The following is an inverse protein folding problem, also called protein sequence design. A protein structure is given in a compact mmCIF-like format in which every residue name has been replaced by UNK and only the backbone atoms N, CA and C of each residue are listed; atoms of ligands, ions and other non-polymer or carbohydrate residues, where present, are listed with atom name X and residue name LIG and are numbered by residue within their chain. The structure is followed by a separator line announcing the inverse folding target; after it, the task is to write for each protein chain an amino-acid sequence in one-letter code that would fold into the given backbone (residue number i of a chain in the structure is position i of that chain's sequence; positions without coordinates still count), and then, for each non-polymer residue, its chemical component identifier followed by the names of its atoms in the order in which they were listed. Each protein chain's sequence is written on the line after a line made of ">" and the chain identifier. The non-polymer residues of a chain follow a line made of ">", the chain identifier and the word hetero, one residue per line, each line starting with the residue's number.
data_IF_410694892461
#
_entry.id   IF_410694892461
#
_cell.length_a   1.000
_cell.length_b   1.000
_cell.length_c   1.000
_cell.angle_alpha   90.00
_cell.angle_beta   90.00
_cell.angle_gamma   90.00
#
_symmetry.space_group_name_H-M   'P 1'
#
loop_
_entity.id
_entity.type
_entity.pdbx_description
1 polymer ?
#
# COMPACT_ATOMS: atom_id res chain seq x y z
N UNK A 1 -9.94 -11.63 -6.09
CA UNK A 1 -9.72 -11.26 -4.64
C UNK A 1 -8.58 -9.89 -4.48
N UNK A 2 -7.23 -11.12 -5.10
CA UNK A 2 -6.25 -10.85 -5.33
C UNK A 2 -6.15 -9.23 -6.17
N UNK A 3 -6.79 -9.45 -7.19
CA UNK A 3 -6.69 -8.82 -8.01
C UNK A 3 -7.61 -7.20 -7.64
N UNK A 4 -8.83 -6.77 -7.19
CA UNK A 4 -9.04 -6.44 -6.86
C UNK A 4 -8.79 -5.66 -5.19
N UNK A 5 -7.90 -6.51 -4.15
CA UNK A 5 -7.23 -5.82 -3.57
C UNK A 5 -6.43 -4.91 -3.79
N UNK A 6 -5.91 -5.45 -5.16
CA UNK A 6 -4.52 -4.80 -6.27
C UNK A 6 -4.78 -3.17 -6.18
N UNK A 7 -5.99 -3.43 -7.01
CA UNK A 7 -7.13 -2.18 -7.54
C UNK A 7 -6.75 -1.18 -6.57
N UNK A 8 -7.29 -1.42 -5.69
CA UNK A 8 -7.78 -0.46 -4.36
C UNK A 8 -6.49 -0.09 -4.00
N UNK A 9 -5.20 -0.81 -3.45
CA UNK A 9 -4.03 -0.39 -3.34
C UNK A 9 -3.47 0.20 -4.41
N UNK A 10 -3.09 0.45 -5.54
CA UNK A 10 -2.83 0.72 -6.48
C UNK A 10 -3.70 2.55 -6.65
N UNK A 11 -5.11 2.34 -6.40
CA UNK A 11 -5.79 3.73 -6.74
C UNK A 11 -5.26 4.27 -5.49
N UNK A 12 -5.42 3.94 -4.14
CA UNK A 12 -5.10 4.90 -3.45
C UNK A 12 -3.57 5.44 -3.39
N UNK A 13 -2.66 4.67 -3.81
CA UNK A 13 -1.04 4.91 -3.63
C UNK A 13 -1.20 6.19 -4.60
N UNK A 14 -1.91 6.26 -5.93
CA UNK A 14 -1.65 6.88 -6.75
C UNK A 14 -2.34 8.21 -6.43
N UNK A 15 -3.57 8.46 -5.32
CA UNK A 15 -4.30 9.28 -4.84
C UNK A 15 -3.31 9.69 -3.78
N UNK A 16 -2.73 9.40 -3.21
CA UNK A 16 -1.92 9.58 -1.85
C UNK A 16 -0.55 10.24 -2.20
N UNK A 17 -0.02 9.07 -3.05
CA UNK A 17 1.64 9.76 -3.50
C UNK A 17 1.65 10.63 -4.90
N UNK A 18 0.43 11.11 -5.34
CA UNK A 18 0.58 12.30 -6.63
C UNK A 18 0.80 11.81 -7.69
N UNK A 19 0.96 10.41 -7.77
CA UNK A 19 1.67 9.93 -8.90
C UNK A 19 0.66 8.94 -10.05
N UNK A 20 1.58 8.29 -11.17
CA UNK A 20 0.49 7.89 -12.27
C UNK A 20 0.98 6.11 -11.80
N UNK A 21 0.29 5.35 -12.22
CA UNK A 21 0.46 4.06 -12.33
C UNK A 21 2.12 3.43 -12.83
N UNK A 22 2.00 4.47 -14.45
CA UNK A 22 3.26 4.64 -15.14
C UNK A 22 4.62 5.01 -14.27
N UNK A 23 4.77 5.67 -13.17
CA UNK A 23 5.75 6.28 -12.36
C UNK A 23 6.24 4.75 -11.41
N UNK A 24 5.86 3.10 -11.51
CA UNK A 24 6.18 2.60 -10.39
C UNK A 24 7.14 1.77 -11.79
N UNK A 25 8.38 1.83 -11.62
CA UNK A 25 9.55 1.73 -12.42
C UNK A 25 9.97 0.51 -11.92
N UNK A 26 9.55 -0.43 -11.02
CA UNK A 26 9.31 -1.81 -10.94
C UNK A 26 8.24 -2.57 -10.85
N UNK A 27 7.21 -1.81 -11.23
CA UNK A 27 5.82 -2.09 -11.22
C UNK A 27 5.29 -2.62 -9.56
N UNK A 28 4.66 -3.24 -9.43
CA UNK A 28 4.14 -3.34 -7.92
C UNK A 28 5.55 -4.15 -7.16
N UNK A 29 6.37 -4.24 -7.12
CA UNK A 29 7.78 -4.75 -6.42
C UNK A 29 8.56 -2.77 -5.87
N UNK A 30 7.76 -1.90 -6.93
CA UNK A 30 8.88 -0.55 -6.57
C UNK A 30 8.20 -0.48 -4.72
N UNK A 31 9.77 0.51 -4.40
CA UNK A 31 9.40 0.89 -3.08
C UNK A 31 8.87 2.22 -2.68
N UNK A 32 7.63 2.20 -2.49
CA UNK A 32 7.38 3.10 -2.75
C UNK A 32 7.68 4.55 -1.59
N UNK A 33 9.01 4.44 -1.06
CA UNK A 33 9.59 5.29 -0.39
C UNK A 33 10.46 6.23 -1.55
N UNK A 34 10.96 5.87 -2.46
CA UNK A 34 11.44 6.23 -4.18
C UNK A 34 10.22 7.00 -4.49
N UNK A 35 9.15 7.35 -4.04
CA UNK A 35 7.78 7.68 -5.08
C UNK A 35 7.47 8.49 -3.64
N UNK A 36 7.90 8.95 -2.90
CA UNK A 36 7.73 9.78 -1.32
C UNK A 36 7.23 8.97 -0.40
N UNK A 37 6.55 8.08 -0.54
CA UNK A 37 5.96 7.62 0.74
C UNK A 37 6.51 7.81 2.19
N UNK A 38 6.26 8.53 2.85
CA UNK A 38 6.65 9.00 4.09
C UNK A 38 5.58 8.40 5.36
N UNK A 39 6.04 8.70 6.61
CA UNK A 39 5.12 8.46 7.51
C UNK A 39 3.93 9.14 8.06
N UNK A 40 3.71 10.34 7.27
CA UNK A 40 2.22 11.00 6.58
C UNK A 40 1.63 10.44 5.86
N UNK A 41 2.15 9.90 4.77
CA UNK A 41 1.68 9.49 3.89
C UNK A 41 1.09 8.06 3.68
N UNK A 42 2.46 7.27 4.67
CA UNK A 42 1.53 6.16 5.08
C UNK A 42 0.71 6.16 5.84
N UNK A 43 0.16 6.83 6.80
CA UNK A 43 -0.94 6.99 8.10
C UNK A 43 -2.18 7.62 6.91
N UNK A 44 -2.31 8.08 5.62
CA UNK A 44 -2.89 8.17 4.81
C UNK A 44 -3.61 7.21 4.04
N UNK A 45 -2.52 6.89 3.65
CA UNK A 45 -2.92 5.44 3.32
C UNK A 45 -3.55 4.20 3.90
N UNK A 46 -3.65 4.18 5.23
CA UNK A 46 -4.01 3.28 6.06
C UNK A 46 -5.33 3.60 6.40
N UNK A 47 -6.05 4.79 6.55
CA UNK A 47 -7.05 5.65 6.51
C UNK A 47 -7.74 5.44 5.19
N UNK A 48 -6.98 5.67 4.10
CA UNK A 48 -8.39 5.50 2.88
C UNK A 48 -8.23 4.07 2.51
N UNK A 49 -7.30 2.88 2.86
CA UNK A 49 -7.46 1.52 2.95
C UNK A 49 -8.38 0.63 4.04
N UNK A 50 -9.39 1.77 4.63
CA UNK A 50 -9.75 1.48 5.98
C UNK A 50 -8.93 0.43 6.83
N UNK A 51 -7.73 0.50 7.01
CA UNK A 51 -7.00 -0.30 7.92
C UNK A 51 -6.99 -0.05 9.02
N UNK A 52 -7.46 -0.38 10.06
CA UNK A 52 -7.18 0.00 11.74
C UNK A 52 -6.01 -0.11 12.01
N UNK A 53 -6.01 1.01 12.55
CA UNK A 53 -4.63 1.42 12.99
C UNK A 53 -4.09 0.87 13.99
N UNK A 54 -4.55 0.71 15.09
CA UNK A 54 -5.11 -0.74 16.45
C UNK A 54 -4.28 -1.84 16.33
N UNK A 55 -4.52 -2.30 14.79
CA UNK A 55 -3.91 -3.74 14.48
C UNK A 55 -2.51 -3.50 14.33
N UNK A 56 -2.41 -4.87 14.05
CA UNK A 56 -0.92 -5.32 13.72
C UNK A 56 -0.60 -5.37 12.24
N UNK A 57 -1.63 -5.08 11.69
CA UNK A 57 -1.86 -4.85 10.07
C UNK A 57 -0.94 -3.74 9.43
N UNK A 58 -0.36 -2.28 10.19
CA UNK A 58 -0.08 -1.23 9.55
C UNK A 58 1.58 -1.27 10.31
N UNK A 59 1.76 -2.43 10.96
CA UNK A 59 3.29 -3.12 11.41
C UNK A 59 3.75 -4.01 9.96
N UNK A 60 2.96 -4.94 10.03
CA UNK A 60 3.45 -5.53 8.68
C UNK A 60 3.52 -5.17 6.98
N UNK A 61 2.56 -4.18 7.15
CA UNK A 61 2.36 -3.41 5.75
C UNK A 61 4.03 -2.13 5.39
N UNK A 62 4.44 -1.86 7.15
CA UNK A 62 5.77 -1.35 6.90
C UNK A 62 7.00 -1.83 6.99
N UNK A 63 6.72 -3.32 6.91
CA UNK A 63 7.76 -4.68 6.62
C UNK A 63 8.47 -4.74 5.47
N UNK A 64 7.45 -4.23 4.45
CA UNK A 64 7.73 -4.48 2.66
C UNK A 64 6.34 -3.29 2.32
N UNK A 65 6.97 -2.09 1.87
CA UNK A 65 6.62 -1.09 1.57
C UNK A 65 6.60 -0.68 0.10
N UNK A 66 5.75 -2.20 -1.13
CA UNK A 66 5.25 -1.99 -2.02
C UNK A 66 3.86 -2.76 -2.24
N UNK A 67 3.61 -2.48 -3.28
CA UNK A 67 2.03 -2.97 -3.85
C UNK A 67 2.17 -4.26 -3.40
N UNK A 68 2.86 -5.28 -4.19
CA UNK A 68 3.05 -6.66 -3.78
C UNK A 68 3.18 -7.06 -2.32
N UNK A 69 3.76 -6.44 -1.52
CA UNK A 69 3.54 -6.54 -0.08
C UNK A 69 2.38 -6.38 0.33
N UNK A 70 2.06 -5.36 -0.36
CA UNK A 70 0.10 -5.42 0.50
C UNK A 70 -0.70 -5.85 0.12
N UNK A 71 -0.38 -6.19 -1.12
CA UNK A 71 -1.79 -6.98 -1.73
C UNK A 71 -1.42 -8.72 -1.15
N UNK A 72 -0.35 -9.14 -0.92
CA UNK A 72 0.02 -10.31 0.04
C UNK A 72 -0.70 -10.48 1.55
N UNK A 73 -0.44 -9.15 2.26
CA UNK A 73 -0.95 -8.86 3.55
C UNK A 73 -2.62 -8.89 3.63
N UNK A 74 -2.97 -7.79 2.46
CA UNK A 74 -4.23 -7.78 2.99
C UNK A 74 -5.02 -8.22 2.06
N UNK A 75 -4.64 -9.57 1.15
CA UNK A 75 -5.83 -10.26 0.43
C UNK A 75 -5.65 -11.45 1.31
N UNK A 76 -4.65 -11.85 2.35
CA UNK A 76 -4.09 -13.26 2.96
C UNK A 76 -5.10 -12.95 4.41
N UNK A 77 -6.00 -12.03 4.76
CA UNK A 77 -6.60 -12.27 6.50
C UNK A 77 -7.35 -13.59 6.77
N UNK A 78 -6.85 -14.47 7.63
CA UNK A 78 -7.07 -13.50 9.01
C UNK A 78 -6.46 -13.86 9.70
N UNK A 79 -5.32 -12.85 10.13
CA UNK A 79 -4.38 -13.06 11.30
C UNK A 79 -4.79 -12.56 13.10
#
# INVERSE_FOLDING_TARGET
>A
MVEVVREKIVTAVCEVLYIDETDLFDGDATDLRDLGLDSVRFVLLMKQLGVNRESEVPARLAENLSIAGWVRELAGGPG
#
